data_IF_758276668920
#
_entry.id   IF_758276668920
#
_cell.length_a   1.000
_cell.length_b   1.000
_cell.length_c   1.000
_cell.angle_alpha   90.00
_cell.angle_beta   90.00
_cell.angle_gamma   90.00
#
_symmetry.space_group_name_H-M   'P 1'
#
loop_
_entity.id
_entity.type
_entity.pdbx_description
1 polymer ?
#
# COMPACT_ATOMS: atom_id res chain seq x y z
N UNK A 1 -6.19 0.06 -3.14
CA UNK A 1 -5.27 -0.70 -2.76
C UNK A 1 -5.84 -2.03 -2.71
N UNK A 2 -5.77 -2.72 -3.38
CA UNK A 2 -6.05 -4.11 -4.24
C UNK A 2 -5.90 -4.11 -5.45
N UNK A 3 -5.83 -3.64 -6.21
CA UNK A 3 -5.77 -3.41 -7.74
C UNK A 3 -5.41 -4.41 -8.48
N UNK A 4 -5.76 -5.42 -9.15
CA UNK A 4 -4.80 -5.91 -10.20
C UNK A 4 -4.51 -5.01 -11.32
N UNK A 5 -3.24 -5.67 -11.64
CA UNK A 5 -2.08 -4.59 -12.66
C UNK A 5 -1.60 -5.94 -13.37
N UNK A 6 -1.38 -5.76 -14.66
CA UNK A 6 -0.80 -6.96 -15.99
C UNK A 6 0.75 -5.87 -15.52
N UNK A 7 1.52 -7.40 -15.45
CA UNK A 7 2.83 -6.82 -15.23
C UNK A 7 3.77 -6.64 -16.19
N UNK A 8 3.04 -6.98 -17.92
CA UNK A 8 3.90 -6.56 -18.72
C UNK A 8 4.47 -5.66 -19.12
N UNK A 9 3.90 -4.43 -18.38
CA UNK A 9 4.79 -3.15 -18.51
C UNK A 9 5.67 -3.04 -18.01
N UNK A 10 6.50 -4.21 -16.80
CA UNK A 10 7.41 -3.81 -16.13
C UNK A 10 9.05 -4.49 -16.90
N UNK A 11 8.70 -5.46 -18.08
CA UNK A 11 9.34 -6.37 -18.43
C UNK A 11 8.97 -7.59 -19.26
N UNK A 12 10.16 -8.24 -20.53
CA UNK A 12 9.43 -8.80 -21.24
C UNK A 12 9.05 -10.43 -20.50
N UNK A 13 9.96 -10.58 -19.22
CA UNK A 13 10.39 -11.84 -18.19
C UNK A 13 8.39 -11.79 -17.47
N UNK A 14 7.79 -10.72 -17.48
CA UNK A 14 6.92 -10.51 -17.09
C UNK A 14 5.57 -10.53 -17.60
N UNK A 15 5.49 -10.78 -18.73
CA UNK A 15 4.51 -10.80 -19.42
C UNK A 15 3.61 -12.05 -19.26
N UNK A 16 2.16 -11.57 -19.33
CA UNK A 16 1.33 -12.89 -19.07
C UNK A 16 0.95 -12.71 -17.89
N UNK A 17 1.93 -12.16 -16.68
CA UNK A 17 1.63 -12.74 -15.01
C UNK A 17 0.66 -10.94 -15.04
N UNK A 18 -0.37 -11.11 -13.72
CA UNK A 18 -1.28 -10.34 -13.31
C UNK A 18 -0.78 -10.23 -12.06
N UNK A 19 -0.76 -8.87 -10.91
CA UNK A 19 -0.02 -9.15 -9.84
C UNK A 19 -1.06 -8.17 -8.87
N UNK A 20 -1.66 -8.16 -7.74
CA UNK A 20 -2.34 -7.08 -6.92
C UNK A 20 -1.48 -6.81 -6.41
N UNK A 21 -1.73 -5.39 -6.02
CA UNK A 21 -0.61 -4.10 -5.05
C UNK A 21 -1.55 -4.24 -3.74
N UNK A 22 -0.13 -5.07 -2.85
CA UNK A 22 -1.22 -5.82 -1.67
C UNK A 22 -0.50 -4.35 -0.26
N UNK A 23 0.15 -3.30 -0.77
CA UNK A 23 0.87 -2.19 -0.29
C UNK A 23 2.04 -1.47 -0.42
N UNK A 24 2.68 -0.67 0.19
CA UNK A 24 3.98 0.21 -0.47
C UNK A 24 4.54 1.12 0.83
N UNK A 25 5.26 1.88 0.32
CA UNK A 25 5.90 2.59 1.52
C UNK A 25 6.95 3.93 0.85
N UNK A 26 6.14 5.22 1.19
CA UNK A 26 6.84 6.17 0.70
C UNK A 26 8.29 6.12 0.98
N UNK A 27 9.46 6.90 0.15
CA UNK A 27 10.91 7.43 1.03
C UNK A 27 11.37 7.79 1.82
N UNK A 28 10.40 8.21 3.17
CA UNK A 28 10.28 8.46 4.14
C UNK A 28 9.66 7.20 5.44
N UNK A 29 9.67 6.26 4.57
CA UNK A 29 9.55 4.81 5.35
C UNK A 29 7.47 4.87 5.95
N UNK A 30 7.28 5.92 5.40
CA UNK A 30 5.80 5.79 5.75
C UNK A 30 4.43 4.96 4.69
N UNK A 31 4.08 3.72 5.74
CA UNK A 31 3.23 2.70 4.83
C UNK A 31 1.90 3.20 4.54
N UNK A 32 1.24 2.65 3.42
CA UNK A 32 0.11 3.12 2.97
C UNK A 32 -0.73 2.25 4.23
N UNK A 33 -2.01 2.96 3.84
CA UNK A 33 -3.01 2.57 4.53
C UNK A 33 -4.42 2.26 3.52
N UNK A 34 -5.07 0.83 3.48
CA UNK A 34 -5.98 0.89 2.66
C UNK A 34 -7.28 1.52 3.40
N UNK A 35 -8.19 2.22 2.68
CA UNK A 35 -9.05 2.89 2.83
C UNK A 35 -8.94 4.49 3.07
N UNK A 36 -7.80 4.72 2.96
CA UNK A 36 -7.25 6.21 3.11
C UNK A 36 -6.90 6.35 1.47
N UNK A 37 -8.11 7.32 0.43
CA UNK A 37 -8.51 7.42 -0.86
C UNK A 37 -7.60 8.86 -1.24
N UNK A 38 -6.79 8.97 -0.59
CA UNK A 38 -5.65 9.93 -1.18
C UNK A 38 -4.52 9.95 -1.46
N UNK A 39 -3.96 10.49 -2.35
CA UNK A 39 -2.30 10.59 -3.12
C UNK A 39 -1.16 10.78 -2.10
N UNK A 40 -1.92 11.71 -1.10
CA UNK A 40 -0.55 12.14 -0.18
C UNK A 40 -0.67 11.54 1.06
N UNK A 41 0.21 11.99 2.31
CA UNK A 41 0.19 11.84 3.37
C UNK A 41 -1.34 12.50 4.47
N UNK A 42 -1.77 11.89 4.84
CA UNK A 42 -2.93 12.51 6.24
C UNK A 42 -2.45 11.94 7.41
N UNK A 43 -2.73 13.11 8.76
CA UNK A 43 -2.56 12.03 10.35
C UNK A 43 -3.87 11.70 10.73
N UNK A 44 -3.79 10.65 11.40
CA UNK A 44 -5.67 10.06 11.53
C UNK A 44 -4.84 10.21 13.18
N UNK A 45 -6.23 10.15 13.77
CA UNK A 45 -6.37 9.43 14.80
C UNK A 45 -6.65 7.83 15.22
N UNK A 46 -5.33 6.91 15.15
CA UNK A 46 -5.43 5.66 15.18
C UNK A 46 -5.99 5.11 16.31
N UNK A 47 -6.99 3.89 16.68
CA UNK A 47 -7.11 2.83 17.46
C UNK A 47 -6.54 1.87 17.71
N UNK A 48 -6.73 0.90 18.84
CA UNK A 48 -5.65 -0.58 18.44
C UNK A 48 -6.21 -1.19 17.85
N UNK A 49 -5.44 -1.95 17.20
CA UNK A 49 -5.70 -2.91 15.88
C UNK A 49 -5.82 -2.52 14.46
N UNK A 50 -5.74 -0.87 14.45
CA UNK A 50 -5.60 -0.68 13.02
C UNK A 50 -3.71 -0.97 12.40
N UNK A 51 -4.05 -1.15 11.27
CA UNK A 51 -2.96 -1.21 10.54
C UNK A 51 -1.73 0.48 10.78
N UNK A 52 -0.38 0.40 10.76
CA UNK A 52 0.25 1.35 11.12
C UNK A 52 0.17 2.20 11.88
N UNK A 53 -0.22 1.18 12.92
CA UNK A 53 -0.30 1.68 14.91
C UNK A 53 0.38 0.16 15.58
N UNK A 54 1.06 0.40 15.99
CA UNK A 54 1.53 0.21 17.47
C UNK A 54 1.35 0.24 18.81
N UNK A 55 0.49 0.04 19.19
CA UNK A 55 0.43 0.53 20.66
C UNK A 55 0.97 0.41 21.90
N UNK A 56 1.47 1.23 22.81
CA UNK A 56 2.55 1.28 23.41
C UNK A 56 1.96 0.89 25.04
N UNK A 57 0.92 1.69 25.54
CA UNK A 57 -0.11 1.73 26.40
C UNK A 57 -1.25 1.06 26.45
#
# INVERSE_FOLDING_TARGET
MGQEVEAGCLGDEWKGYVFRITGGNDKQGFPMKQGVMTQGRVRLLLKKGHSCYRQRR
#
